data_IF_464088635872
#
_entry.id   IF_464088635872
#
_cell.length_a   1.000
_cell.length_b   1.000
_cell.length_c   1.000
_cell.angle_alpha   90.00
_cell.angle_beta   90.00
_cell.angle_gamma   90.00
#
_symmetry.space_group_name_H-M   'P 1'
#
loop_
_entity.id
_entity.type
_entity.pdbx_description
1 polymer ?
#
# COMPACT_ATOMS: atom_id res chain seq x y z
N UNK A 1 47.79 33.77 -20.76
CA UNK A 1 46.36 33.21 -21.06
C UNK A 1 45.87 31.39 -20.81
N UNK A 2 46.19 31.65 -18.94
CA UNK A 2 46.03 30.29 -17.95
C UNK A 2 44.84 30.99 -16.66
N UNK A 3 45.18 32.05 -16.21
CA UNK A 3 44.43 32.85 -15.30
C UNK A 3 42.96 33.33 -15.31
N UNK A 4 42.28 33.03 -16.77
CA UNK A 4 41.23 33.29 -16.86
C UNK A 4 40.17 32.53 -16.82
N UNK A 5 40.74 31.11 -17.36
CA UNK A 5 39.86 29.97 -17.46
C UNK A 5 39.95 29.50 -15.56
N UNK A 6 40.34 29.78 -14.90
CA UNK A 6 40.38 29.42 -13.43
C UNK A 6 39.24 29.91 -13.22
N UNK A 7 38.99 31.18 -13.30
CA UNK A 7 37.95 31.98 -12.40
C UNK A 7 36.48 31.46 -13.20
N UNK A 8 36.59 31.09 -14.60
CA UNK A 8 35.02 30.61 -14.83
C UNK A 8 34.42 29.01 -13.82
N UNK A 9 35.67 28.38 -14.02
CA UNK A 9 35.00 27.20 -13.00
C UNK A 9 34.85 27.10 -12.09
N UNK A 10 35.63 28.44 -11.19
CA UNK A 10 34.81 28.73 -9.62
C UNK A 10 33.63 29.07 -9.54
N UNK A 11 33.20 30.13 -11.21
CA UNK A 11 31.02 30.22 -10.84
C UNK A 11 30.32 29.36 -11.14
N UNK A 12 30.65 28.08 -11.84
CA UNK A 12 29.73 26.71 -12.34
C UNK A 12 29.96 26.15 -10.50
N UNK A 13 30.34 26.07 -9.89
CA UNK A 13 30.30 25.34 -8.46
C UNK A 13 29.32 26.47 -7.48
N UNK A 14 29.34 27.07 -8.02
CA UNK A 14 28.05 28.18 -6.87
C UNK A 14 26.83 27.95 -7.13
N UNK A 15 26.22 27.52 -8.48
CA UNK A 15 24.62 27.64 -9.27
C UNK A 15 24.21 26.23 -8.69
N UNK A 16 25.11 25.06 -7.74
CA UNK A 16 24.36 23.42 -7.49
C UNK A 16 23.71 23.41 -6.11
N UNK A 17 24.24 24.61 -5.11
CA UNK A 17 23.81 24.45 -3.82
C UNK A 17 22.28 25.69 -3.53
N UNK A 18 21.16 25.33 -4.53
CA UNK A 18 19.68 25.90 -4.10
C UNK A 18 18.67 25.22 -4.39
N UNK A 19 19.50 23.72 -4.05
CA UNK A 19 17.54 22.74 -4.16
C UNK A 19 16.98 22.99 -2.42
N UNK A 20 15.99 24.31 -2.13
CA UNK A 20 15.49 24.57 -0.97
C UNK A 20 14.45 23.06 -1.24
N UNK A 21 14.75 21.90 -0.58
CA UNK A 21 13.67 20.65 -0.31
C UNK A 21 12.91 21.27 0.67
N UNK A 22 11.76 21.94 0.29
CA UNK A 22 10.93 22.52 1.29
C UNK A 22 10.63 21.22 1.68
N UNK A 23 10.84 21.06 3.42
CA UNK A 23 10.17 20.35 4.40
C UNK A 23 8.63 20.22 4.04
N UNK A 24 7.85 19.87 3.44
CA UNK A 24 6.41 19.63 2.70
C UNK A 24 6.17 18.44 3.88
N UNK A 25 5.44 18.97 4.80
CA UNK A 25 4.60 17.56 6.06
C UNK A 25 3.50 17.24 5.03
N UNK A 26 4.63 16.00 4.84
CA UNK A 26 3.29 15.23 4.33
C UNK A 26 2.86 13.52 4.95
N UNK A 27 2.90 14.37 6.06
CA UNK A 27 2.58 12.80 7.13
C UNK A 27 0.74 13.38 6.95
N UNK A 28 0.24 12.48 6.56
CA UNK A 28 -1.45 12.36 6.32
C UNK A 28 -1.64 11.58 7.69
N UNK A 29 -2.20 12.02 8.89
CA UNK A 29 -2.76 10.79 10.16
C UNK A 29 -4.41 10.52 9.22
N UNK A 30 -3.98 9.71 9.37
CA UNK A 30 -5.41 7.98 9.10
C UNK A 30 -5.47 7.04 9.71
N UNK A 31 -6.40 6.31 9.74
CA UNK A 31 -6.60 5.16 10.51
C UNK A 31 -7.18 4.05 8.83
N UNK A 32 -5.78 2.83 9.19
CA UNK A 32 -6.48 1.97 8.08
C UNK A 32 -5.87 0.47 8.68
N UNK A 33 -7.37 -0.20 8.21
CA UNK A 33 -6.71 -1.33 9.37
C UNK A 33 -7.38 -2.86 8.39
N UNK A 34 -6.64 -3.79 8.98
CA UNK A 34 -7.65 -5.05 8.65
C UNK A 34 -8.91 -5.69 10.08
N UNK A 35 -9.62 -5.97 10.10
CA UNK A 35 -10.26 -6.53 11.02
C UNK A 35 -10.51 -8.17 10.40
N UNK A 36 -10.49 -9.25 10.91
CA UNK A 36 -9.96 -10.31 10.85
C UNK A 36 -11.41 -10.99 11.18
N UNK A 37 -12.17 -11.82 9.88
CA UNK A 37 -13.03 -13.04 10.23
C UNK A 37 -13.11 -14.02 11.58
N UNK A 38 -14.23 -14.43 12.47
CA UNK A 38 -14.02 -15.10 13.68
C UNK A 38 -13.53 -16.16 12.89
N UNK A 39 -12.80 -16.90 13.83
CA UNK A 39 -11.94 -18.14 13.50
C UNK A 39 -13.12 -19.43 13.04
N UNK A 40 -14.14 -19.37 13.98
CA UNK A 40 -15.03 -21.05 14.88
C UNK A 40 -15.96 -21.68 13.31
N UNK A 41 -15.72 -20.83 11.66
CA UNK A 41 -16.52 -21.92 10.98
C UNK A 41 -15.99 -22.36 9.96
N UNK A 42 -15.69 -24.30 10.34
CA UNK A 42 -14.26 -24.83 9.41
C UNK A 42 -15.33 -24.70 7.95
N UNK A 43 -16.32 -24.53 7.68
CA UNK A 43 -17.30 -23.93 5.93
C UNK A 43 -17.60 -23.11 5.56
N UNK A 44 -17.02 -21.69 6.50
CA UNK A 44 -17.29 -20.32 6.23
C UNK A 44 -16.08 -19.74 5.09
N UNK A 45 -16.82 -19.38 4.28
CA UNK A 45 -16.13 -18.22 3.73
C UNK A 45 -15.24 -17.08 4.02
N UNK A 46 -14.24 -17.24 3.93
CA UNK A 46 -13.25 -16.60 4.83
C UNK A 46 -12.78 -15.35 4.08
N UNK A 47 -12.97 -14.11 4.75
CA UNK A 47 -12.95 -12.89 4.42
C UNK A 47 -11.73 -12.25 5.84
N UNK A 48 -11.70 -10.79 5.09
CA UNK A 48 -11.02 -10.01 5.79
C UNK A 48 -11.74 -8.67 5.88
N UNK A 49 -11.76 -7.48 6.53
CA UNK A 49 -12.65 -6.35 6.02
C UNK A 49 -11.09 -5.32 6.26
N UNK A 50 -11.16 -4.69 5.40
CA UNK A 50 -10.45 -3.28 5.42
C UNK A 50 -11.25 -2.06 5.56
N UNK A 51 -10.73 -1.95 6.61
CA UNK A 51 -11.48 -0.28 7.06
C UNK A 51 -10.75 0.85 7.04
N UNK A 52 -11.35 1.86 6.61
CA UNK A 52 -10.67 3.46 7.05
C UNK A 52 -11.20 4.43 7.69
N UNK A 53 -10.74 5.07 7.65
CA UNK A 53 -10.90 6.40 8.36
C UNK A 53 -9.91 7.56 7.73
N UNK A 54 -10.07 8.33 6.84
CA UNK A 54 -9.33 9.49 6.29
C UNK A 54 -9.71 11.03 6.72
N UNK A 55 -11.14 10.91 7.41
CA UNK A 55 -11.51 12.74 7.98
C UNK A 55 -10.29 13.46 8.42
N UNK A 56 -9.59 12.73 8.92
CA UNK A 56 -8.44 14.17 9.08
C UNK A 56 -7.57 14.36 7.68
N UNK A 57 -7.68 13.61 6.61
CA UNK A 57 -6.74 14.08 5.40
C UNK A 57 -7.60 15.19 4.60
N UNK A 58 -6.99 16.33 4.68
CA UNK A 58 -6.92 17.11 3.56
C UNK A 58 -6.54 17.66 2.47
N UNK A 59 -7.30 17.84 0.85
CA UNK A 59 -6.82 18.02 0.04
C UNK A 59 -6.11 17.10 -0.65
N UNK A 60 -6.15 16.15 -0.81
CA UNK A 60 -5.39 14.93 -1.23
C UNK A 60 -6.55 13.68 -2.04
N UNK A 61 -5.71 13.14 -2.91
CA UNK A 61 -6.22 12.06 -3.79
C UNK A 61 -5.46 10.84 -2.66
N UNK A 62 -6.73 9.83 -2.13
CA UNK A 62 -6.24 9.32 -1.41
C UNK A 62 -7.22 7.81 -2.02
N UNK A 63 -5.80 6.63 -2.20
CA UNK A 63 -6.40 5.29 -2.40
C UNK A 63 -5.44 4.44 -1.57
N UNK A 64 -6.28 2.97 -1.48
CA UNK A 64 -6.28 2.15 -1.41
C UNK A 64 -5.65 0.78 -2.30
N UNK A 65 -4.58 0.35 -2.34
CA UNK A 65 -4.44 -0.66 -2.82
C UNK A 65 -4.17 -2.10 -2.50
N UNK A 66 -4.41 -3.10 -3.39
CA UNK A 66 -5.28 -4.24 -2.35
C UNK A 66 -4.56 -5.04 -3.65
N UNK A 67 -3.09 -5.78 -3.82
CA UNK A 67 -2.77 -6.61 -4.16
C UNK A 67 -3.08 -8.28 -4.15
N UNK A 68 -4.21 -9.31 -4.64
CA UNK A 68 -4.20 -10.39 -4.40
C UNK A 68 -2.91 -11.40 -4.88
N UNK A 69 -2.72 -12.11 -3.99
CA UNK A 69 -1.72 -13.50 -4.41
C UNK A 69 -2.07 -14.73 -4.02
N UNK A 70 -2.12 -14.92 -5.43
CA UNK A 70 -2.51 -16.99 -5.37
C UNK A 70 -2.11 -18.19 -4.92
N UNK A 71 -0.70 -17.84 -4.58
CA UNK A 71 0.10 -18.48 -3.37
C UNK A 71 1.17 -17.80 -2.65
N UNK A 72 0.78 -18.07 -1.22
CA UNK A 72 1.55 -17.02 -0.22
C UNK A 72 2.65 -17.98 0.02
N UNK A 73 3.75 -18.60 -0.51
CA UNK A 73 4.84 -19.51 0.43
C UNK A 73 5.82 -18.00 0.80
N UNK A 74 5.84 -18.32 2.00
CA UNK A 74 7.04 -17.55 2.79
C UNK A 74 7.25 -16.06 2.48
N UNK A 75 6.16 -15.14 3.04
CA UNK A 75 6.38 -14.04 3.18
C UNK A 75 6.96 -13.06 2.22
N UNK A 76 7.73 -13.29 1.21
CA UNK A 76 8.16 -12.68 0.39
C UNK A 76 8.25 -12.98 -1.19
N UNK A 77 8.09 -14.28 -1.90
CA UNK A 77 7.64 -15.29 -2.95
C UNK A 77 6.54 -15.44 -3.26
N UNK A 78 5.93 -14.33 -4.13
CA UNK A 78 4.05 -14.69 -4.38
C UNK A 78 4.91 -15.26 -5.62
N UNK A 79 4.31 -16.71 -6.14
CA UNK A 79 4.59 -17.43 -7.37
C UNK A 79 3.87 -16.73 -8.32
N UNK A 80 2.91 -15.88 -8.15
CA UNK A 80 1.58 -15.55 -9.47
C UNK A 80 0.28 -14.44 -8.29
N UNK A 81 0.30 -13.26 -8.92
CA UNK A 81 -0.45 -12.10 -8.61
C UNK A 81 -1.53 -11.90 -9.48
N UNK A 82 -2.82 -11.29 -9.17
CA UNK A 82 -3.91 -11.03 -9.79
C UNK A 82 -4.22 -9.54 -9.96
N UNK A 83 -5.17 -9.11 -11.15
CA UNK A 83 -5.23 -8.33 -11.11
C UNK A 83 -5.52 -7.23 -9.64
N UNK A 84 -4.97 -5.94 -9.49
CA UNK A 84 -4.89 -5.00 -8.80
C UNK A 84 -6.29 -4.15 -8.32
N UNK A 85 -6.75 -4.72 -7.00
CA UNK A 85 -7.61 -3.67 -6.67
C UNK A 85 -7.41 -2.41 -6.40
N UNK A 86 -7.95 -1.21 -6.88
CA UNK A 86 -7.71 0.36 -6.08
C UNK A 86 -9.36 0.69 -6.01
N UNK A 87 -8.93 0.86 -4.46
CA UNK A 87 -9.97 1.65 -4.25
C UNK A 87 -9.69 3.22 -3.96
N UNK A 88 -10.03 4.09 -5.06
CA UNK A 88 -10.38 5.48 -5.01
C UNK A 88 -11.25 6.24 -3.80
N UNK A 89 -10.56 6.78 -2.44
CA UNK A 89 -11.25 7.10 -1.69
C UNK A 89 -11.97 8.49 -1.68
N UNK A 90 -13.17 9.08 -1.25
CA UNK A 90 -13.69 10.17 -1.72
C UNK A 90 -14.59 10.37 -2.56
N UNK A 91 -14.79 9.03 -2.90
CA UNK A 91 -15.76 8.84 -4.11
C UNK A 91 -17.22 8.98 -3.75
N UNK A 92 -17.81 8.76 -4.63
CA UNK A 92 -19.69 8.07 -4.90
C UNK A 92 -19.79 6.60 -3.92
N UNK A 93 -18.59 5.69 -4.59
CA UNK A 93 -18.63 4.22 -4.22
C UNK A 93 -18.15 4.13 -2.34
N UNK A 94 -16.55 4.97 -2.10
CA UNK A 94 -16.05 4.96 -1.20
C UNK A 94 -16.26 5.73 -0.84
N UNK A 95 -16.42 6.56 0.20
CA UNK A 95 -16.27 7.51 0.95
C UNK A 95 -15.14 7.44 2.13
N UNK A 96 -14.95 8.53 2.54
CA UNK A 96 -13.57 9.22 3.49
C UNK A 96 -13.67 8.25 4.84
N UNK A 97 -14.50 7.90 5.31
CA UNK A 97 -14.30 6.65 6.44
C UNK A 97 -15.19 6.38 5.70
N UNK A 98 -15.22 4.39 5.77
CA UNK A 98 -15.66 3.28 5.00
C UNK A 98 -14.90 1.60 5.50
N UNK A 99 -15.63 0.79 4.61
CA UNK A 99 -15.26 -0.46 4.63
C UNK A 99 -15.44 -1.26 3.38
N UNK A 100 -14.08 -2.19 3.35
CA UNK A 100 -14.65 -3.23 1.80
C UNK A 100 -14.49 -4.70 2.58
N UNK A 101 -15.36 -5.16 2.55
CA UNK A 101 -15.50 -6.48 2.57
C UNK A 101 -14.36 -7.35 0.90
N UNK A 102 -13.60 -8.29 1.63
CA UNK A 102 -12.32 -9.04 0.72
C UNK A 102 -12.81 -10.52 1.14
N UNK A 103 -13.02 -11.19 0.31
CA UNK A 103 -13.54 -12.25 0.20
C UNK A 103 -12.40 -13.44 -0.60
N UNK A 104 -11.79 -14.39 0.05
CA UNK A 104 -10.66 -15.07 -0.67
C UNK A 104 -10.90 -15.83 -2.01
N UNK A 105 -12.68 -16.60 -1.71
CA UNK A 105 -13.21 -17.01 -3.05
C UNK A 105 -13.34 -16.32 -4.57
N UNK A 106 -14.04 -15.03 -4.21
CA UNK A 106 -13.91 -13.95 -5.41
C UNK A 106 -12.64 -13.29 -5.66
N UNK A 107 -11.79 -13.25 -4.81
CA UNK A 107 -10.36 -12.47 -4.99
C UNK A 107 -9.36 -13.79 -5.77
N UNK A 108 -10.20 -15.12 -5.24
CA UNK A 108 -9.31 -16.20 -6.03
C UNK A 108 -8.17 -15.98 -5.66
N UNK A 109 -7.96 -15.76 -4.27
CA UNK A 109 -6.24 -15.91 -3.57
C UNK A 109 -5.94 -16.26 -2.41
N UNK A 110 -5.20 -16.62 -1.60
CA UNK A 110 -5.10 -17.18 -0.68
C UNK A 110 -4.44 -16.09 0.30
N UNK A 111 -4.11 -15.39 -0.07
CA UNK A 111 -3.75 -14.02 0.49
C UNK A 111 -3.38 -12.84 -0.09
N UNK A 112 -3.25 -11.95 0.60
CA UNK A 112 -3.12 -10.07 0.05
C UNK A 112 -2.05 -9.17 0.52
N UNK A 113 -1.62 -8.45 -0.25
CA UNK A 113 -1.11 -7.32 0.57
C UNK A 113 -1.67 -6.26 0.31
N UNK A 114 -1.58 -5.06 0.74
CA UNK A 114 -2.23 -3.57 0.66
C UNK A 114 -1.20 -2.65 0.92
N UNK A 115 -1.61 -1.60 0.59
CA UNK A 115 -0.71 -0.51 1.14
C UNK A 115 -2.00 1.16 0.49
N UNK A 116 -1.95 2.30 1.62
CA UNK A 116 -2.41 3.52 1.08
C UNK A 116 -1.45 4.04 0.43
N UNK A 117 -2.03 5.23 -0.36
CA UNK A 117 -1.30 6.17 -1.20
C UNK A 117 -1.65 7.15 -1.11
N UNK A 118 -1.56 8.03 -0.47
CA UNK A 118 -2.05 9.74 -0.15
C UNK A 118 -0.85 10.46 -1.58
N UNK A 119 -1.83 11.16 -2.14
CA UNK A 119 -1.44 12.14 -3.21
C UNK A 119 -1.87 13.77 -3.04
N UNK A 120 -0.72 14.63 -2.63
CA UNK A 120 -1.29 16.33 -2.35
C UNK A 120 -0.23 16.80 -3.62
N UNK A 121 -0.46 17.70 -3.62
CA UNK A 121 -0.64 18.74 -5.08
C UNK A 121 1.34 18.62 -5.57
N UNK A 122 1.83 18.25 -4.27
CA UNK A 122 3.72 18.68 -3.92
C UNK A 122 3.94 17.72 -3.30
N UNK A 123 3.11 16.69 -3.13
CA UNK A 123 3.82 15.16 -2.62
C UNK A 123 2.85 13.83 -2.89
N UNK A 124 3.83 12.92 -2.59
CA UNK A 124 3.37 11.63 -2.08
C UNK A 124 3.89 10.72 -1.15
N UNK A 125 2.78 10.19 -0.23
CA UNK A 125 3.25 9.31 0.45
C UNK A 125 2.34 7.56 0.44
N UNK A 126 3.44 6.72 0.23
CA UNK A 126 3.03 5.67 0.21
C UNK A 126 3.34 4.41 1.65
N UNK A 127 2.53 4.18 2.01
CA UNK A 127 2.51 3.19 3.29
C UNK A 127 3.74 2.27 3.00
N UNK A 128 4.29 2.00 3.97
CA UNK A 128 4.85 0.11 4.19
C UNK A 128 3.45 -1.07 3.19
N UNK A 129 4.01 -2.41 2.80
CA UNK A 129 3.16 -3.28 2.42
C UNK A 129 2.93 -4.08 4.11
N UNK A 130 1.27 -4.16 3.75
CA UNK A 130 0.65 -4.45 4.94
C UNK A 130 0.28 -6.25 4.24
N UNK A 131 0.45 -7.44 4.85
CA UNK A 131 -0.09 -8.35 4.69
C UNK A 131 -1.02 -9.40 5.86
N UNK A 132 -2.09 -10.02 4.81
CA UNK A 132 -2.83 -10.75 5.13
C UNK A 132 -3.35 -12.27 4.60
N UNK A 133 -3.39 -13.10 5.33
CA UNK A 133 -3.63 -14.38 4.82
C UNK A 133 -4.94 -14.76 5.32
N UNK A 134 -5.81 -15.41 4.16
CA UNK A 134 -7.18 -15.73 4.80
C UNK A 134 -7.09 -17.50 4.98
N UNK A 135 -5.33 -17.82 4.61
CA UNK A 135 -5.40 -19.05 5.09
C UNK A 135 -4.09 -19.55 5.62
N UNK A 136 -4.05 -19.48 7.14
CA UNK A 136 -2.93 -20.24 7.71
C UNK A 136 -1.86 -21.06 7.05
N UNK A 137 -0.59 -20.53 7.03
CA UNK A 137 0.78 -20.90 6.52
C UNK A 137 1.38 -22.50 7.14
N UNK A 138 0.09 -22.82 8.35
CA UNK A 138 0.76 -23.68 8.96
C UNK A 138 0.02 -25.47 8.17
N UNK A 139 -1.07 -24.88 7.35
CA UNK A 139 -1.95 -25.44 6.73
C UNK A 139 -1.51 -26.61 5.52
N UNK A 140 -0.74 -25.57 5.29
CA UNK A 140 0.08 -26.28 3.72
C UNK A 140 1.10 -27.84 4.22
N UNK A 141 1.21 -28.24 5.39
CA UNK A 141 1.74 -29.51 5.42
C UNK A 141 0.66 -30.74 5.68
N UNK A 142 -0.05 -30.19 5.91
CA UNK A 142 -1.67 -31.44 5.96
C UNK A 142 -1.68 -31.92 4.90
N UNK A 143 -1.59 -31.32 3.28
CA UNK A 143 -1.99 -31.98 2.49
C UNK A 143 -1.17 -32.53 1.62
N UNK A 144 -0.32 -33.06 2.11
CA UNK A 144 0.95 -33.91 1.92
C UNK A 144 1.06 -35.28 3.12
N UNK A 145 0.25 -36.13 2.97
CA UNK A 145 0.15 -37.70 3.93
C UNK A 145 -0.33 -38.43 2.79
N UNK A 146 0.41 -39.03 2.03
CA UNK A 146 -0.01 -40.24 1.55
C UNK A 146 -1.17 -40.34 0.81
#
# INVERSE_FOLDING_TARGET
MKFITLKIIFVFMISQFIYSQENIDCNANYKAEIIECPKETINAEKYAIVNWDFSEVKDATIKIEIVPILDCFNKDKAVAYKDTILLNIGNAENGIIGSKKLIHIEMMSKCFKWRVMVTKTNCEKISDWQYYYFIPVTDYKKIIKN
#
